data_IF_777552039188
#
_entry.id   IF_777552039188
#
_cell.length_a   1.000
_cell.length_b   1.000
_cell.length_c   1.000
_cell.angle_alpha   90.00
_cell.angle_beta   90.00
_cell.angle_gamma   90.00
#
_symmetry.space_group_name_H-M   'P 1'
#
loop_
_entity.id
_entity.type
_entity.pdbx_description
1 polymer ?
#
# COMPACT_ATOMS: atom_id res chain seq x y z
N UNK A 1 5.42 -3.77 -23.73
CA UNK A 1 4.72 -2.83 -23.05
C UNK A 1 5.42 -3.56 -21.00
N UNK A 2 5.53 -2.25 -20.98
CA UNK A 2 6.35 -2.11 -19.71
C UNK A 2 6.35 -0.87 -18.98
N UNK A 3 5.58 -0.05 -18.90
CA UNK A 3 5.01 1.65 -18.35
C UNK A 3 4.64 1.38 -17.33
N UNK A 4 3.66 0.63 -16.95
CA UNK A 4 3.42 0.51 -15.79
C UNK A 4 4.33 0.27 -14.39
N UNK A 5 5.17 -0.41 -14.52
CA UNK A 5 5.91 -0.87 -13.45
C UNK A 5 6.74 -0.06 -12.98
N UNK A 6 7.39 0.94 -14.00
CA UNK A 6 8.08 2.43 -13.83
C UNK A 6 7.44 2.98 -13.04
N UNK A 7 6.06 3.23 -13.32
CA UNK A 7 5.45 4.60 -12.86
C UNK A 7 5.30 4.03 -11.39
N UNK A 8 4.95 2.77 -10.54
CA UNK A 8 4.79 2.82 -9.10
C UNK A 8 5.94 2.59 -8.52
N UNK A 9 7.51 2.08 -8.97
CA UNK A 9 8.35 2.48 -8.55
C UNK A 9 8.93 3.80 -7.64
N UNK A 10 8.74 4.79 -9.28
CA UNK A 10 9.18 6.00 -9.31
C UNK A 10 8.80 6.71 -8.25
N UNK A 11 6.89 6.63 -8.32
CA UNK A 11 6.00 7.18 -7.44
C UNK A 11 6.88 6.39 -5.98
N UNK A 12 7.13 5.56 -5.68
CA UNK A 12 7.34 4.86 -4.07
C UNK A 12 8.65 5.40 -3.55
N UNK A 13 9.82 6.02 -4.79
CA UNK A 13 10.38 6.25 -4.17
C UNK A 13 10.42 7.91 -4.27
N UNK A 14 9.42 8.75 -4.88
CA UNK A 14 9.13 10.26 -4.69
C UNK A 14 8.28 10.07 -3.21
N UNK A 15 7.26 9.40 -2.90
CA UNK A 15 7.18 9.48 -1.75
C UNK A 15 7.83 9.09 -0.74
N UNK A 16 8.71 8.33 -1.13
CA UNK A 16 9.80 7.88 0.58
C UNK A 16 10.37 9.28 0.50
N UNK A 17 10.95 9.80 -0.58
CA UNK A 17 11.99 10.86 -0.84
C UNK A 17 11.12 12.35 0.40
N UNK A 18 9.64 12.63 -0.42
CA UNK A 18 8.89 12.98 0.32
C UNK A 18 8.67 13.23 2.30
N UNK A 19 8.41 11.91 2.37
CA UNK A 19 8.37 11.27 3.64
C UNK A 19 9.49 12.04 4.55
N UNK A 20 11.04 11.07 3.51
CA UNK A 20 11.95 11.54 4.72
C UNK A 20 12.79 13.00 4.78
N UNK A 21 12.45 13.75 3.60
CA UNK A 21 12.44 15.48 3.51
C UNK A 21 11.83 15.67 5.03
N UNK A 22 10.25 15.30 4.79
CA UNK A 22 9.46 15.71 6.25
C UNK A 22 10.08 15.48 7.54
N UNK A 23 10.50 14.58 7.83
CA UNK A 23 10.81 13.80 9.09
C UNK A 23 12.29 14.13 9.58
N UNK A 24 13.21 14.36 8.58
CA UNK A 24 14.29 15.57 9.08
C UNK A 24 14.18 16.77 9.33
N UNK A 25 13.23 17.45 9.24
CA UNK A 25 12.80 18.88 9.18
C UNK A 25 12.18 18.70 10.66
N UNK A 26 10.79 18.01 10.69
CA UNK A 26 9.96 17.66 11.82
C UNK A 26 9.61 16.11 11.86
N UNK A 27 10.61 15.42 12.97
CA UNK A 27 10.14 14.06 13.09
C UNK A 27 8.48 14.01 14.31
N UNK A 28 7.58 13.16 13.35
CA UNK A 28 6.53 12.92 14.22
C UNK A 28 5.53 11.88 13.44
N UNK A 29 6.08 11.41 12.51
CA UNK A 29 5.66 10.39 12.16
C UNK A 29 6.70 9.10 12.32
N UNK A 30 8.25 9.52 12.11
CA UNK A 30 9.32 8.52 11.68
C UNK A 30 9.27 7.93 13.59
N UNK A 31 9.08 8.37 14.88
CA UNK A 31 9.05 7.77 15.71
C UNK A 31 7.99 7.10 15.93
N UNK A 32 7.09 6.91 15.37
CA UNK A 32 6.01 5.78 15.11
C UNK A 32 6.53 4.80 14.61
N UNK A 33 7.59 4.45 13.53
CA UNK A 33 7.73 3.97 12.62
C UNK A 33 8.64 2.95 13.64
N UNK A 34 8.57 1.42 13.57
CA UNK A 34 9.70 0.61 14.30
C UNK A 34 10.83 0.18 13.79
N UNK A 35 11.85 -0.02 14.42
CA UNK A 35 13.18 -0.12 13.27
C UNK A 35 13.02 -1.72 12.82
N UNK A 36 13.70 -1.48 11.89
CA UNK A 36 13.68 -2.37 10.17
C UNK A 36 12.73 -3.06 9.91
N UNK A 37 11.43 -1.78 10.09
CA UNK A 37 10.53 -1.82 9.23
C UNK A 37 10.39 -2.03 7.82
N UNK A 38 9.85 -2.74 6.97
CA UNK A 38 8.92 -2.42 5.81
C UNK A 38 8.19 -1.59 6.07
N UNK A 39 8.32 -0.20 5.01
CA UNK A 39 7.66 0.88 5.23
C UNK A 39 6.80 0.81 3.49
N UNK A 40 5.01 0.99 3.72
CA UNK A 40 4.85 0.80 2.27
C UNK A 40 3.99 2.71 2.34
N UNK A 41 3.57 2.84 1.01
CA UNK A 41 3.00 4.08 1.21
C UNK A 41 1.62 3.68 0.54
N UNK A 42 0.76 4.89 0.86
CA UNK A 42 -0.96 4.75 0.30
C UNK A 42 -1.15 6.09 0.75
N UNK A 43 -2.01 6.30 -0.20
CA UNK A 43 -2.80 7.97 -0.40
C UNK A 43 -4.30 7.72 -0.96
N UNK A 44 -5.31 8.08 -0.45
CA UNK A 44 -6.57 8.32 -0.76
C UNK A 44 -6.83 9.45 -2.14
N UNK A 45 -5.69 9.83 -2.59
CA UNK A 45 -5.96 10.51 -3.88
C UNK A 45 -4.72 9.19 -5.09
N UNK A 46 -4.10 8.74 -4.74
CA UNK A 46 -3.35 7.15 -5.47
C UNK A 46 -3.61 6.11 -4.96
N UNK A 47 -4.95 5.57 -5.51
CA UNK A 47 -5.79 4.00 -5.09
C UNK A 47 -4.69 3.31 -5.58
N UNK A 48 -3.85 3.59 -7.10
CA UNK A 48 -3.67 2.47 -8.03
C UNK A 48 -1.79 2.20 -7.37
N UNK A 49 -1.17 3.47 -6.64
CA UNK A 49 -0.34 3.31 -5.07
C UNK A 49 -0.77 2.16 -4.51
N UNK A 50 -1.43 2.60 -3.71
CA UNK A 50 -1.80 2.36 -2.67
C UNK A 50 -2.19 0.68 -2.82
N UNK A 51 -2.75 0.13 -4.29
CA UNK A 51 -3.01 -0.68 -4.43
C UNK A 51 -2.05 -1.61 -4.70
N UNK A 52 -0.89 -1.31 -5.36
CA UNK A 52 -0.13 -2.03 -5.54
C UNK A 52 1.50 -2.42 -4.60
N UNK A 53 1.39 -0.90 -3.52
CA UNK A 53 1.90 -1.53 -2.55
C UNK A 53 1.45 -2.64 -1.61
N UNK A 54 -0.16 -3.00 -1.16
CA UNK A 54 -0.73 -3.75 -0.37
C UNK A 54 -0.31 -5.25 -0.96
N UNK A 55 -0.42 -4.98 -2.62
CA UNK A 55 -0.07 -6.38 -3.24
C UNK A 55 1.40 -6.47 -3.05
N UNK A 56 2.17 -6.03 -2.81
CA UNK A 56 3.22 -6.15 -2.54
C UNK A 56 3.70 -6.88 -1.21
N UNK A 57 2.88 -6.15 -0.36
CA UNK A 57 3.11 -6.57 1.14
C UNK A 57 2.27 -7.99 1.50
N UNK A 58 1.28 -7.93 0.50
CA UNK A 58 0.89 -9.79 0.61
C UNK A 58 1.89 -10.75 0.21
N UNK A 59 2.38 -10.28 -0.91
CA UNK A 59 4.13 -11.41 -0.91
C UNK A 59 4.80 -11.27 -0.43
N UNK A 60 4.95 -10.31 0.40
CA UNK A 60 6.43 -9.76 1.46
C UNK A 60 5.95 -10.68 2.60
N UNK A 61 5.09 -10.59 3.13
CA UNK A 61 3.77 -11.78 4.33
C UNK A 61 3.96 -12.93 3.97
N UNK A 62 3.88 -13.21 2.94
CA UNK A 62 3.86 -14.92 2.54
C UNK A 62 5.16 -15.26 2.47
N UNK A 63 6.33 -14.47 1.97
CA UNK A 63 7.56 -15.34 2.25
C UNK A 63 8.06 -14.88 3.77
N UNK A 64 7.31 -14.22 4.24
CA UNK A 64 7.96 -14.35 5.98
C UNK A 64 7.35 -15.66 6.57
N UNK A 65 5.93 -16.35 6.02
CA UNK A 65 5.30 -17.29 6.54
C UNK A 65 5.69 -18.30 6.47
N UNK A 66 6.45 -18.26 4.97
CA UNK A 66 6.81 -19.54 4.29
C UNK A 66 8.41 -19.71 4.90
N UNK A 67 8.96 -18.52 5.74
CA UNK A 67 10.40 -18.63 6.02
C UNK A 67 11.54 -17.91 5.09
N UNK A 68 10.85 -17.52 3.91
CA UNK A 68 12.16 -17.30 3.14
C UNK A 68 12.30 -15.77 2.91
N UNK A 69 11.77 -14.71 3.95
CA UNK A 69 12.07 -13.77 4.43
C UNK A 69 12.20 -13.55 5.98
N UNK A 70 12.84 -13.07 6.33
CA UNK A 70 13.21 -12.21 8.06
C UNK A 70 11.49 -11.59 8.35
N UNK A 71 11.13 -12.22 9.13
CA UNK A 71 9.94 -11.48 10.46
C UNK A 71 10.78 -9.74 10.59
N UNK A 72 9.38 -9.26 10.12
CA UNK A 72 9.96 -7.65 10.39
C UNK A 72 8.38 -7.04 10.27
N UNK A 73 8.35 -6.02 11.39
CA UNK A 73 7.45 -4.69 11.72
C UNK A 73 7.13 -4.30 9.83
N UNK A 74 5.76 -4.54 9.71
CA UNK A 74 4.93 -3.99 8.52
C UNK A 74 4.38 -2.66 9.00
N UNK A 75 4.58 -1.63 7.98
CA UNK A 75 3.77 -0.17 8.44
C UNK A 75 3.47 0.58 6.87
N UNK A 76 2.47 0.49 6.93
CA UNK A 76 2.10 2.12 5.84
C UNK A 76 2.00 3.18 6.21
N UNK A 77 2.74 4.07 5.43
CA UNK A 77 1.94 5.71 5.77
C UNK A 77 1.59 6.20 4.95
N UNK A 78 -0.16 6.30 5.26
CA UNK A 78 -0.64 6.97 4.64
C UNK A 78 -1.33 7.79 4.49
N UNK A 79 -1.58 8.80 3.31
CA UNK A 79 -2.51 9.91 3.03
C UNK A 79 -3.63 10.07 3.38
N UNK A 80 -4.42 10.09 4.00
CA UNK A 80 -5.84 10.38 3.88
C UNK A 80 -6.48 11.43 3.42
N UNK A 81 -5.48 12.66 3.71
CA UNK A 81 -6.02 14.04 3.38
C UNK A 81 -4.65 14.62 2.56
N UNK A 82 -4.72 15.77 1.49
CA UNK A 82 -3.52 16.29 1.70
C UNK A 82 -2.54 16.50 2.10
N UNK A 83 -1.55 16.20 2.39
CA UNK A 83 -0.23 16.26 3.41
C UNK A 83 -0.89 15.98 5.15
N UNK A 84 -1.97 15.42 4.96
CA UNK A 84 -2.13 14.75 6.46
C UNK A 84 -2.24 12.78 6.30
N UNK A 85 -1.46 12.73 6.67
CA UNK A 85 -0.41 11.27 6.71
C UNK A 85 -0.65 10.59 8.38
N UNK A 86 -0.77 9.22 8.09
CA UNK A 86 -0.91 8.35 9.71
C UNK A 86 0.27 7.06 9.11
N UNK A 87 0.56 6.82 9.99
CA UNK A 87 1.18 4.75 10.27
C UNK A 87 0.09 4.37 10.73
N UNK A 88 0.24 3.32 10.17
CA UNK A 88 -0.67 2.01 9.80
C UNK A 88 0.07 0.76 10.01
N UNK A 89 0.10 0.49 11.33
CA UNK A 89 0.65 -1.35 11.63
C UNK A 89 -0.35 -1.87 10.99
N UNK A 90 0.78 -2.76 10.31
CA UNK A 90 0.24 -4.38 9.29
C UNK A 90 0.68 -5.49 10.01
N UNK A 91 1.38 -5.44 11.33
CA UNK A 91 1.90 -6.33 11.61
C UNK A 91 0.62 -7.68 12.64
N UNK A 92 -0.20 -6.79 13.05
CA UNK A 92 -0.94 -7.59 14.23
C UNK A 92 -1.79 -8.50 13.47
N UNK A 93 -2.29 -9.86 14.07
CA UNK A 93 -3.16 -10.76 13.29
C UNK A 93 -4.44 -10.32 13.13
N UNK A 94 -5.01 -9.37 13.79
CA UNK A 94 -6.02 -8.90 13.43
C UNK A 94 -6.20 -7.55 11.96
N UNK A 95 -4.79 -7.53 12.24
CA UNK A 95 -4.75 -6.24 10.81
C UNK A 95 -4.37 -7.11 9.32
N UNK A 96 -4.03 -8.36 9.85
CA UNK A 96 -3.53 -9.59 8.85
C UNK A 96 -5.06 -9.73 8.04
N UNK A 97 -5.92 -9.77 9.08
CA UNK A 97 -7.68 -10.16 8.84
C UNK A 97 -7.93 -8.98 7.77
N UNK A 98 -8.23 -7.53 8.22
CA UNK A 98 -8.35 -7.06 8.83
C UNK A 98 -8.16 -6.40 6.42
N UNK A 99 -6.62 -6.05 6.18
CA UNK A 99 -5.90 -5.93 5.06
C UNK A 99 -6.73 -7.46 3.99
N UNK A 100 -6.72 -8.65 4.68
CA UNK A 100 -7.17 -9.35 3.69
C UNK A 100 -9.02 -9.47 3.16
N UNK A 101 -9.69 -8.92 4.18
CA UNK A 101 -11.22 -8.32 4.22
C UNK A 101 -11.38 -6.86 3.27
N UNK A 102 -10.35 -6.03 3.10
CA UNK A 102 -9.98 -4.92 2.56
C UNK A 102 -9.50 -5.24 1.25
N UNK A 103 -8.83 -5.52 0.82
CA UNK A 103 -8.07 -6.29 -0.45
C UNK A 103 -10.03 -7.23 -1.01
N UNK A 104 -10.42 -8.30 -0.55
CA UNK A 104 -11.38 -9.04 -1.16
C UNK A 104 -12.76 -7.85 -1.09
N UNK A 105 -12.96 -7.14 -0.49
CA UNK A 105 -14.04 -6.16 -0.97
C UNK A 105 -13.27 -5.17 -1.91
N UNK A 106 -12.46 -4.92 -1.98
CA UNK A 106 -11.94 -4.21 -3.24
C UNK A 106 -11.70 -4.87 -4.44
N UNK A 107 -11.13 -6.02 -4.41
CA UNK A 107 -11.05 -7.02 -5.38
C UNK A 107 -12.56 -6.99 -6.17
N UNK A 108 -14.02 -7.50 -5.21
CA UNK A 108 -15.08 -7.54 -5.54
C UNK A 108 -15.81 -6.23 -6.17
N UNK A 109 -15.22 -4.94 -5.86
CA UNK A 109 -15.69 -3.75 -6.02
C UNK A 109 -15.09 -3.52 -7.83
N UNK A 110 -13.64 -3.90 -7.69
CA UNK A 110 -13.12 -3.49 -8.74
C UNK A 110 -13.55 -4.60 -10.02
N UNK A 111 -14.08 -6.13 -9.62
CA UNK A 111 -14.72 -6.82 -10.82
C UNK A 111 -16.29 -6.38 -10.89
N UNK A 112 -16.57 -5.40 -10.12
CA UNK A 112 -18.20 -5.19 -10.49
C UNK A 112 -18.01 -3.91 -11.82
N UNK A 113 -16.87 -2.94 -11.57
CA UNK A 113 -17.09 -2.39 -12.14
C UNK A 113 -15.85 -2.56 -13.64
N UNK A 114 -15.73 -3.64 -13.51
CA UNK A 114 -14.86 -4.25 -14.93
C UNK A 114 -16.27 -5.23 -15.52
N UNK A 115 -17.35 -5.72 -15.11
CA UNK A 115 -18.70 -6.03 -15.06
C UNK A 115 -19.29 -5.09 -15.93
N UNK A 116 -19.61 -3.91 -15.05
CA UNK A 116 -20.25 -2.80 -15.91
C UNK A 116 -19.74 -2.25 -17.51
N UNK A 117 -18.16 -2.01 -17.34
CA UNK A 117 -17.59 -1.80 -18.53
C UNK A 117 -17.37 -2.55 -19.42
N UNK A 118 -17.68 -3.95 -19.41
CA UNK A 118 -17.79 -5.16 -20.33
C UNK A 118 -19.18 -5.18 -20.99
N UNK A 119 -19.83 -5.30 -20.41
CA UNK A 119 -21.18 -4.79 -20.68
C UNK A 119 -21.70 -3.56 -21.37
N UNK A 120 -21.34 -2.54 -20.72
CA UNK A 120 -21.24 -1.05 -21.80
C UNK A 120 -20.88 -1.33 -23.16
N UNK A 121 -19.35 -2.01 -23.10
CA UNK A 121 -18.71 -2.44 -24.59
C UNK A 121 -19.72 -3.36 -25.43
N UNK A 122 -20.19 -4.41 -24.87
CA UNK A 122 -21.37 -4.87 -25.28
C UNK A 122 -22.75 -4.66 -25.80
N UNK A 123 -22.84 -3.54 -25.09
CA UNK A 123 -24.17 -3.14 -25.67
C UNK A 123 -23.70 -1.78 -26.48
N UNK A 124 -22.86 -1.21 -27.29
CA UNK A 124 -22.59 -0.35 -27.84
C UNK A 124 -22.17 -1.30 -29.80
#
# INVERSE_FOLDING_TARGET
MQIEQTSVTDKNLDRLTAFLSREIERPSLAERIPDGAHIFHGSCNDMALTRENLKLLSKILLGMTLGYVEEAPLVMVYEYKAGQQMVVDLSTAAQKGQVQKFIETFQEQSQQNMTVKINELLAA
#
